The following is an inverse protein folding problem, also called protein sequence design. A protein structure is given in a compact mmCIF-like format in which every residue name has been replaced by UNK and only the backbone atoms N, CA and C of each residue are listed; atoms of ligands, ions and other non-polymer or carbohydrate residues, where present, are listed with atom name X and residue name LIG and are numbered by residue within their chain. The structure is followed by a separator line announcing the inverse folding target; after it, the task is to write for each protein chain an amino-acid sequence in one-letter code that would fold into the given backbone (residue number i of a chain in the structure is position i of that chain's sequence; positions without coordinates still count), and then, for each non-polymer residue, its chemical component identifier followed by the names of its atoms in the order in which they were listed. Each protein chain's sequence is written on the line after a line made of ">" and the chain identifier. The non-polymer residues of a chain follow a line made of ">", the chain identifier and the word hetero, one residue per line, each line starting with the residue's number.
data_IF_374992562365
#
_entry.id   IF_374992562365
#
_cell.length_a   1.000
_cell.length_b   1.000
_cell.length_c   1.000
_cell.angle_alpha   90.00
_cell.angle_beta   90.00
_cell.angle_gamma   90.00
#
_symmetry.space_group_name_H-M   'P 1'
#
loop_
_entity.id
_entity.type
_entity.pdbx_description
1 polymer ?
#
# COMPACT_ATOMS: atom_id res chain seq x y z
N UNK A 1 3.75 -28.22 39.03
CA UNK A 1 3.85 -28.19 37.90
C UNK A 1 4.95 -27.24 37.85
N UNK A 2 6.25 -28.30 37.60
CA UNK A 2 7.29 -28.20 37.56
C UNK A 2 7.89 -27.29 36.45
N UNK A 3 9.16 -26.28 36.65
CA UNK A 3 9.21 -25.27 35.96
C UNK A 3 9.84 -25.74 34.44
N UNK A 4 10.20 -27.17 34.11
CA UNK A 4 10.44 -27.88 33.10
C UNK A 4 9.58 -28.08 32.49
N UNK A 5 8.70 -28.21 32.90
CA UNK A 5 7.31 -28.34 32.12
C UNK A 5 6.19 -27.14 31.03
N UNK A 6 6.73 -25.92 31.75
CA UNK A 6 6.63 -24.72 31.62
C UNK A 6 7.90 -23.83 30.37
N UNK A 7 9.02 -24.46 30.77
CA UNK A 7 9.82 -24.29 29.46
C UNK A 7 9.39 -25.26 28.32
N UNK A 8 9.25 -26.89 28.27
CA UNK A 8 9.15 -27.17 27.77
C UNK A 8 7.84 -27.06 26.64
N UNK A 9 6.82 -26.13 27.47
CA UNK A 9 5.43 -25.75 27.02
C UNK A 9 5.68 -24.18 25.81
N UNK A 10 6.95 -23.57 26.63
CA UNK A 10 7.46 -22.70 25.39
C UNK A 10 8.10 -22.48 24.41
N UNK A 11 8.95 -23.66 24.38
CA UNK A 11 9.76 -24.42 23.09
C UNK A 11 8.41 -24.80 22.51
N UNK A 12 7.65 -25.49 22.83
CA UNK A 12 6.15 -25.46 21.85
C UNK A 12 5.59 -24.77 21.21
N UNK A 13 5.67 -23.99 22.11
CA UNK A 13 5.03 -22.36 21.77
C UNK A 13 5.89 -21.95 20.88
N UNK A 14 7.21 -22.23 20.58
CA UNK A 14 8.16 -21.76 19.61
C UNK A 14 6.96 -22.38 17.95
N UNK A 15 5.74 -21.38 17.50
CA UNK A 15 5.67 -21.69 16.18
C UNK A 15 6.65 -21.13 15.73
N UNK A 16 6.90 -22.11 14.94
CA UNK A 16 8.07 -21.13 13.52
C UNK A 16 7.42 -20.17 13.30
N UNK A 17 7.17 -19.15 13.73
CA UNK A 17 6.93 -17.62 13.18
C UNK A 17 8.30 -17.75 12.22
N UNK A 18 7.28 -18.13 10.91
CA UNK A 18 8.62 -18.08 9.48
C UNK A 18 8.86 -16.30 9.36
N UNK A 19 10.43 -16.80 9.87
CA UNK A 19 11.44 -15.80 9.84
C UNK A 19 11.62 -15.28 8.28
N UNK A 20 10.95 -14.41 7.81
CA UNK A 20 10.95 -13.98 6.24
C UNK A 20 12.06 -13.57 6.11
N UNK A 21 12.72 -12.59 6.58
CA UNK A 21 14.19 -12.03 6.87
C UNK A 21 15.38 -13.32 6.61
N UNK A 22 14.55 -14.32 7.08
CA UNK A 22 16.09 -15.24 6.89
C UNK A 22 15.80 -16.21 5.56
N UNK A 23 14.75 -15.99 4.91
CA UNK A 23 14.22 -16.56 3.61
C UNK A 23 14.93 -16.49 2.35
N UNK A 24 15.02 -16.92 1.37
CA UNK A 24 15.78 -16.94 0.49
C UNK A 24 14.75 -15.93 -0.67
N UNK A 25 14.83 -14.88 -2.08
CA UNK A 25 13.62 -14.62 -2.66
C UNK A 25 12.86 -15.39 -3.58
N UNK A 26 13.07 -16.49 -3.73
CA UNK A 26 12.24 -17.98 -4.59
C UNK A 26 10.91 -18.34 -3.48
N UNK A 27 11.45 -18.58 -2.51
CA UNK A 27 10.58 -18.54 -0.93
C UNK A 27 9.76 -17.24 -0.78
N UNK A 28 10.41 -16.40 -0.61
CA UNK A 28 9.23 -14.90 -0.50
C UNK A 28 8.38 -14.44 -1.76
N UNK A 29 8.89 -14.38 -2.66
CA UNK A 29 7.98 -14.69 -3.98
C UNK A 29 6.98 -15.65 -4.54
N UNK A 30 7.14 -16.72 -3.56
CA UNK A 30 6.44 -18.09 -3.34
C UNK A 30 5.27 -17.85 -2.04
N UNK A 31 5.74 -17.09 -1.47
CA UNK A 31 4.60 -16.22 -0.63
C UNK A 31 3.81 -15.03 -0.98
N UNK A 32 4.15 -14.23 -1.71
CA UNK A 32 3.97 -13.09 -2.53
C UNK A 32 2.52 -13.79 -3.36
N UNK A 33 2.92 -14.78 -4.04
CA UNK A 33 2.43 -15.48 -5.89
C UNK A 33 1.00 -16.26 -5.04
N UNK A 34 1.11 -17.00 -4.04
CA UNK A 34 0.64 -17.74 -3.48
C UNK A 34 -1.15 -17.45 -2.64
N UNK A 35 -1.21 -16.15 -2.32
CA UNK A 35 -1.72 -15.07 -1.66
C UNK A 35 -2.20 -15.68 -0.60
N UNK A 36 -2.09 -16.92 0.32
CA UNK A 36 -2.40 -17.49 1.31
C UNK A 36 -2.99 -17.18 2.50
N UNK A 37 -1.87 -16.23 3.16
CA UNK A 37 -2.57 -15.65 4.28
C UNK A 37 -2.03 -14.01 4.04
N UNK A 38 -2.52 -12.87 3.85
CA UNK A 38 -2.28 -11.82 3.80
C UNK A 38 -1.56 -10.80 4.28
N UNK A 39 -1.58 -11.33 5.78
CA UNK A 39 -0.58 -10.57 6.38
C UNK A 39 1.02 -10.91 6.12
N UNK A 40 1.43 -12.10 5.87
CA UNK A 40 2.56 -13.23 5.60
C UNK A 40 2.73 -12.31 4.35
N UNK A 41 1.90 -12.31 3.46
CA UNK A 41 2.04 -11.83 2.03
C UNK A 41 2.59 -10.46 1.59
N UNK A 42 1.98 -9.39 3.09
CA UNK A 42 2.55 -8.17 3.03
C UNK A 42 3.47 -8.22 3.42
N UNK A 43 4.08 -8.44 4.70
CA UNK A 43 5.72 -8.78 5.01
C UNK A 43 6.34 -9.09 4.71
N UNK A 44 6.04 -10.26 3.19
CA UNK A 44 7.01 -11.02 2.22
C UNK A 44 7.21 -9.60 1.33
N UNK A 45 5.85 -9.10 0.40
CA UNK A 45 6.22 -7.93 -0.46
C UNK A 45 7.32 -7.03 0.16
N UNK A 46 7.18 -6.34 1.33
CA UNK A 46 8.02 -5.65 2.25
C UNK A 46 9.23 -5.91 2.48
N UNK A 47 9.63 -7.21 2.68
CA UNK A 47 10.96 -7.55 2.71
C UNK A 47 11.55 -8.01 1.02
N UNK A 48 10.99 -7.77 0.42
CA UNK A 48 11.20 -8.37 -1.06
C UNK A 48 11.50 -7.28 -1.59
N UNK A 49 11.04 -5.93 -1.26
CA UNK A 49 11.25 -4.44 -1.78
C UNK A 49 12.25 -3.93 -1.26
N UNK A 50 12.46 -4.50 0.00
CA UNK A 50 13.29 -3.93 0.98
C UNK A 50 14.98 -4.10 0.55
N UNK A 51 14.71 -5.84 0.12
CA UNK A 51 16.24 -6.40 -1.06
C UNK A 51 16.64 -6.42 -2.38
N UNK A 52 15.42 -6.16 -3.44
CA UNK A 52 15.05 -6.10 -4.30
C UNK A 52 14.04 -5.23 -4.94
N UNK A 53 14.05 -4.13 -4.92
CA UNK A 53 13.26 -3.15 -5.23
C UNK A 53 12.86 -3.05 -6.71
N UNK A 54 13.26 -3.68 -7.91
CA UNK A 54 13.12 -4.43 -9.48
C UNK A 54 12.22 -5.21 -9.37
N UNK A 55 12.86 -6.36 -8.42
CA UNK A 55 12.41 -7.42 -8.29
C UNK A 55 10.76 -7.27 -7.70
N UNK A 56 10.56 -6.44 -6.95
CA UNK A 56 8.91 -6.52 -5.96
C UNK A 56 7.87 -5.69 -7.45
N UNK A 57 8.61 -4.69 -8.12
CA UNK A 57 7.73 -4.31 -8.98
C UNK A 57 6.27 -5.07 -9.54
N UNK A 58 7.10 -5.93 -10.36
CA UNK A 58 6.40 -6.76 -11.11
C UNK A 58 4.81 -7.67 -10.44
N UNK A 59 5.23 -7.66 -8.52
CA UNK A 59 4.58 -8.14 -7.63
C UNK A 59 3.72 -6.88 -7.24
N UNK A 60 4.03 -5.53 -7.29
CA UNK A 60 3.01 -5.15 -6.34
C UNK A 60 2.40 -4.41 -7.91
N UNK A 61 2.37 -4.43 -9.06
CA UNK A 61 1.84 -4.26 -9.94
C UNK A 61 0.65 -4.91 -10.43
N UNK A 62 1.05 -6.58 -10.76
CA UNK A 62 0.24 -7.71 -10.55
C UNK A 62 -1.16 -7.61 -9.71
N UNK A 63 -0.63 -7.62 -8.09
CA UNK A 63 -1.64 -6.89 -7.14
C UNK A 63 -2.91 -5.92 -7.00
N UNK A 64 -2.20 -4.60 -7.76
CA UNK A 64 -2.56 -3.75 -8.06
C UNK A 64 -3.77 -3.96 -9.58
N UNK A 65 -2.99 -4.24 -10.41
CA UNK A 65 -3.71 -4.15 -12.07
C UNK A 65 -5.19 -5.42 -11.62
N UNK A 66 -4.80 -6.45 -10.57
CA UNK A 66 -5.81 -7.89 -11.20
C UNK A 66 -6.63 -7.53 -9.25
N UNK A 67 -6.71 -6.63 -8.66
CA UNK A 67 -6.87 -6.11 -7.44
C UNK A 67 -6.97 -6.95 -6.64
N UNK A 68 -5.84 -7.75 -6.23
CA UNK A 68 -5.73 -8.70 -5.52
C UNK A 68 -5.27 -8.45 -3.76
N UNK A 69 -5.90 -9.58 -3.03
CA UNK A 69 -5.86 -9.35 -1.65
C UNK A 69 -6.54 -8.60 -1.13
N UNK A 70 -6.55 -7.91 0.10
CA UNK A 70 -7.24 -6.58 0.47
C UNK A 70 -6.65 -4.94 0.38
N UNK A 71 -8.04 -4.52 1.31
CA UNK A 71 -7.10 -3.22 0.76
C UNK A 71 -6.35 -3.00 1.27
N UNK A 72 -5.37 -3.31 2.65
CA UNK A 72 -4.03 -3.25 2.93
C UNK A 72 -2.91 -3.31 2.33
N UNK A 73 -3.18 -4.81 1.73
CA UNK A 73 -2.03 -4.76 0.75
C UNK A 73 -2.20 -4.92 -0.57
N UNK A 74 -2.94 -3.72 -1.00
CA UNK A 74 -3.32 -2.96 -2.15
C UNK A 74 -2.69 -1.30 -1.24
N UNK A 75 -2.88 -1.16 -0.63
CA UNK A 75 -2.31 0.12 -0.39
C UNK A 75 -0.61 0.25 0.07
N UNK A 76 -0.35 -1.21 0.32
CA UNK A 76 0.92 -1.69 0.81
C UNK A 76 1.96 -1.95 -1.36
N UNK A 77 1.15 -2.35 -2.05
CA UNK A 77 1.93 -2.44 -3.06
C UNK A 77 1.98 -1.20 -3.78
N UNK A 78 0.73 -0.46 -3.32
CA UNK A 78 0.98 0.93 -4.14
C UNK A 78 2.09 1.96 -3.43
N UNK A 79 2.20 1.98 -2.21
CA UNK A 79 3.47 2.90 -2.07
C UNK A 79 4.57 2.27 -2.42
N UNK A 80 4.63 0.74 -2.27
CA UNK A 80 6.02 0.65 -2.72
C UNK A 80 6.21 0.45 -4.15
N UNK A 81 5.25 0.78 -4.92
CA UNK A 81 5.36 0.65 -6.41
C UNK A 81 5.57 2.72 -6.61
N UNK A 82 5.11 3.03 -5.55
CA UNK A 82 5.00 4.81 -5.85
C UNK A 82 6.69 5.10 -5.42
N UNK A 83 7.01 4.70 -4.59
CA UNK A 83 8.39 5.14 -4.34
C UNK A 83 9.68 4.49 -5.30
N UNK A 84 9.56 3.98 -6.01
CA UNK A 84 10.44 3.36 -7.39
C UNK A 84 9.57 4.40 -8.68
N UNK A 85 8.29 4.11 -9.04
CA UNK A 85 7.99 4.95 -10.42
C UNK A 85 6.85 5.29 -10.10
N UNK A 86 6.98 6.74 -9.59
CA UNK A 86 6.19 7.52 -9.35
C UNK A 86 4.99 7.63 -11.05
N UNK A 87 4.96 7.52 -12.62
CA UNK A 87 4.45 7.82 -13.77
C UNK A 87 3.71 6.44 -13.80
N UNK A 88 4.38 5.18 -13.56
CA UNK A 88 3.67 4.15 -13.10
C UNK A 88 2.27 4.11 -12.54
N UNK A 89 2.83 4.22 -11.24
CA UNK A 89 1.60 4.70 -10.07
C UNK A 89 0.67 5.62 -10.24
N UNK A 90 0.80 6.76 -10.88
CA UNK A 90 -0.38 7.43 -11.93
C UNK A 90 -1.17 6.98 -12.70
N UNK A 91 -0.16 6.22 -13.35
CA UNK A 91 -0.78 5.04 -14.41
C UNK A 91 -2.41 4.33 -14.07
N UNK A 92 -1.52 3.80 -13.18
CA UNK A 92 -2.42 2.51 -12.13
C UNK A 92 -3.60 3.44 -11.43
N UNK A 93 -3.37 4.51 -10.68
CA UNK A 93 -4.24 5.58 -10.00
C UNK A 93 -5.54 6.02 -11.50
N UNK A 94 -5.03 6.20 -12.49
CA UNK A 94 -5.98 6.77 -13.66
C UNK A 94 -7.08 5.69 -14.13
N UNK A 95 -6.41 4.46 -13.89
CA UNK A 95 -6.99 3.14 -14.42
C UNK A 95 -8.27 2.49 -13.59
N UNK A 96 -8.17 2.95 -11.96
CA UNK A 96 -8.39 2.09 -10.83
C UNK A 96 -9.40 2.88 -9.63
N UNK A 97 -9.19 4.04 -9.97
CA UNK A 97 -9.79 5.62 -8.93
C UNK A 97 -11.28 4.87 -8.70
N UNK A 98 -11.94 4.85 -10.10
CA UNK A 98 -13.71 4.58 -9.60
C UNK A 98 -13.67 3.27 -8.26
N UNK A 99 -13.19 2.32 -8.03
CA UNK A 99 -13.22 1.54 -7.56
C UNK A 99 -12.14 1.06 -6.71
N UNK A 100 -11.34 2.02 -6.30
CA UNK A 100 -10.09 2.21 -5.10
C UNK A 100 -10.63 1.50 -4.11
N UNK A 101 -10.22 1.07 -2.95
CA UNK A 101 -10.32 0.79 -1.78
C UNK A 101 -10.20 2.50 -1.06
N UNK A 102 -10.55 2.60 -0.03
CA UNK A 102 -10.69 3.09 1.20
C UNK A 102 -9.35 3.14 1.45
N UNK A 103 -8.13 2.26 1.66
CA UNK A 103 -6.98 2.01 2.43
C UNK A 103 -6.45 2.70 0.87
N UNK A 104 -6.51 1.91 -0.24
CA UNK A 104 -5.78 2.69 -1.57
C UNK A 104 -5.95 3.84 -1.39
N UNK A 105 -7.06 4.39 -1.72
CA UNK A 105 -7.25 6.34 -1.65
C UNK A 105 -6.42 7.00 -0.77
N UNK A 106 -6.63 6.45 0.72
CA UNK A 106 -5.50 7.00 1.72
C UNK A 106 -4.11 6.97 1.21
N UNK A 107 -3.64 5.80 1.01
CA UNK A 107 -2.68 5.50 0.07
C UNK A 107 -1.75 6.83 -0.97
N UNK A 108 -2.88 6.63 -1.87
CA UNK A 108 -2.38 7.76 -2.87
C UNK A 108 -2.43 9.34 -2.57
N UNK A 109 -3.32 9.62 -1.60
CA UNK A 109 -3.76 10.65 -1.49
C UNK A 109 -2.49 11.03 -0.57
N UNK A 110 -1.65 10.24 0.55
CA UNK A 110 -0.55 10.30 1.54
C UNK A 110 0.87 10.32 0.61
N UNK A 111 0.90 9.45 -0.62
CA UNK A 111 2.10 9.42 -1.42
C UNK A 111 2.22 11.07 -2.65
N UNK A 112 1.30 12.14 -2.86
CA UNK A 112 0.76 12.73 -3.74
C UNK A 112 1.20 14.15 -2.77
N UNK A 113 0.91 14.12 -1.56
CA UNK A 113 1.12 14.99 -0.96
C UNK A 113 2.20 15.62 -0.13
N UNK A 114 3.17 14.39 0.10
CA UNK A 114 4.75 14.20 0.29
C UNK A 114 5.57 14.45 -0.82
N UNK A 115 4.84 14.30 -2.15
CA UNK A 115 5.64 14.83 -3.24
C UNK A 115 5.13 16.22 -3.51
N UNK A 116 4.02 17.06 -2.89
CA UNK A 116 3.50 18.29 -3.39
C UNK A 116 4.16 19.20 -4.18
N UNK A 117 5.71 19.06 -3.48
CA UNK A 117 6.98 20.62 -3.60
C UNK A 117 7.64 19.83 -4.52
N UNK A 118 7.60 18.29 -4.91
CA UNK A 118 8.39 17.97 -5.80
C UNK A 118 8.06 18.12 -7.65
N UNK A 119 8.87 17.94 -8.17
CA UNK A 119 8.72 18.37 -9.62
C UNK A 119 7.43 17.24 -10.33
N UNK A 120 7.66 15.97 -9.68
CA UNK A 120 6.41 15.01 -10.20
C UNK A 120 5.18 15.74 -9.51
N UNK A 121 5.14 16.26 -8.26
CA UNK A 121 3.42 16.70 -7.35
C UNK A 121 3.77 18.16 -8.46
N UNK A 122 4.14 18.92 -8.48
CA UNK A 122 4.04 20.58 -9.20
C UNK A 122 3.71 19.88 -10.85
N UNK A 123 4.01 18.69 -11.72
CA UNK A 123 3.54 18.43 -13.08
C UNK A 123 2.15 17.95 -12.69
N UNK A 124 1.87 17.89 -11.93
CA UNK A 124 0.01 16.86 -11.61
C UNK A 124 -0.96 17.88 -12.34
N UNK A 125 -1.67 17.58 -12.92
CA UNK A 125 -3.01 18.41 -13.49
C UNK A 125 -3.85 18.39 -12.19
N UNK A 126 -4.82 19.75 -12.31
CA UNK A 126 -6.02 20.26 -11.49
C UNK A 126 -6.73 19.05 -11.95
N UNK A 127 -7.42 18.55 -13.06
CA UNK A 127 -8.17 17.18 -13.57
C UNK A 127 -7.79 15.75 -13.04
N UNK A 128 -6.71 15.68 -12.72
CA UNK A 128 -6.21 14.10 -12.05
C UNK A 128 -6.15 14.82 -10.65
N UNK A 129 -5.87 15.49 -9.87
CA UNK A 129 -6.60 15.73 -8.70
C UNK A 129 -7.42 15.60 -7.83
N UNK A 130 -8.50 16.70 -8.98
CA UNK A 130 -9.70 16.47 -8.78
C UNK A 130 -10.52 15.03 -9.11
N UNK A 131 -10.10 14.39 -9.69
CA UNK A 131 -11.00 13.06 -10.03
C UNK A 131 -10.55 12.22 -8.59
N UNK A 132 -9.18 12.14 -8.16
CA UNK A 132 -8.94 11.43 -6.60
C UNK A 132 -9.80 12.33 -5.09
N UNK A 133 -10.24 13.55 -5.48
CA UNK A 133 -11.40 14.30 -4.75
C UNK A 133 -12.99 13.38 -4.95
N UNK A 134 -13.04 13.50 -5.50
CA UNK A 134 -14.70 13.10 -6.23
C UNK A 134 -14.36 11.53 -5.68
N UNK A 135 -13.61 10.86 -6.03
CA UNK A 135 -13.54 9.36 -5.23
C UNK A 135 -13.56 9.69 -3.84
N UNK A 136 -13.10 10.54 -3.24
CA UNK A 136 -12.73 10.36 -1.67
C UNK A 136 -14.40 10.89 -1.65
N UNK A 137 -14.91 11.74 -2.06
CA UNK A 137 -16.09 12.33 -1.89
C UNK A 137 -17.39 11.43 -1.96
N UNK A 138 -17.06 10.34 -3.03
CA UNK A 138 -18.14 8.84 -3.15
C UNK A 138 -17.99 8.14 -1.34
N UNK A 139 -16.79 8.06 -1.14
CA UNK A 139 -16.80 6.97 0.63
C UNK A 139 -18.48 7.63 1.17
N UNK A 140 -18.22 6.61 2.05
CA UNK A 140 -19.37 6.62 3.26
C UNK A 140 -18.77 7.42 4.12
N UNK A 141 -19.10 8.25 5.18
CA UNK A 141 -18.79 9.19 6.51
C UNK A 141 -17.89 8.13 7.33
N UNK A 142 -18.44 7.13 7.05
CA UNK A 142 -17.46 6.44 8.06
C UNK A 142 -15.65 5.48 7.22
N UNK A 143 -16.16 5.50 6.07
CA UNK A 143 -14.90 5.66 5.56
C UNK A 143 -13.89 6.76 5.17
N UNK A 144 -14.87 7.94 5.09
CA UNK A 144 -14.16 9.13 5.40
C UNK A 144 -13.13 9.52 6.38
N UNK A 145 -14.31 8.96 7.39
CA UNK A 145 -13.20 9.01 8.65
C UNK A 145 -11.88 8.80 9.15
N UNK A 146 -12.04 7.02 8.57
CA UNK A 146 -10.61 6.64 8.40
C UNK A 146 -9.44 6.94 7.52
N UNK A 147 -9.48 7.89 7.17
CA UNK A 147 -8.34 8.46 6.10
C UNK A 147 -8.72 9.74 6.05
N UNK A 148 -9.54 10.60 7.50
CA UNK A 148 -9.50 12.03 7.01
C UNK A 148 -8.04 13.04 7.25
N UNK A 149 -7.63 12.77 7.99
CA UNK A 149 -5.62 13.14 7.85
C UNK A 149 -4.85 13.41 6.67
N UNK A 150 -5.45 11.93 6.28
CA UNK A 150 -4.79 11.81 4.41
C UNK A 150 -5.44 13.07 3.75
N UNK A 151 -6.72 12.89 3.39
CA UNK A 151 -7.60 14.31 3.00
C UNK A 151 -7.21 15.26 2.94
N UNK A 152 -6.98 15.38 4.34
CA UNK A 152 -6.72 16.86 5.21
C UNK A 152 -5.30 17.26 4.45
N UNK A 153 -4.50 16.63 4.76
CA UNK A 153 -2.87 16.95 4.13
C UNK A 153 -3.12 17.29 2.38
N UNK A 154 -3.76 15.82 2.01
CA UNK A 154 -3.83 16.31 0.51
C UNK A 154 -4.39 17.67 0.70
N UNK A 155 -5.28 18.21 0.38
CA UNK A 155 -6.34 19.25 0.51
C UNK A 155 -5.58 20.40 0.90
N UNK A 156 -4.58 20.50 1.54
CA UNK A 156 -4.23 21.81 2.05
C UNK A 156 -2.78 21.04 0.95
N UNK A 157 -1.61 20.08 0.53
CA UNK A 157 -0.86 20.31 0.15
C UNK A 157 -1.04 20.71 -1.53
N UNK A 158 -2.40 20.58 -2.14
CA UNK A 158 -2.76 21.00 -3.46
C UNK A 158 -3.63 22.10 -3.49
N UNK A 159 -3.74 23.09 -2.16
CA UNK A 159 -4.77 24.16 -2.29
C UNK A 159 -5.21 24.89 -3.50
N UNK A 160 -4.13 25.06 -4.17
CA UNK A 160 -3.96 26.21 -5.41
C UNK A 160 -4.78 25.11 -6.81
N UNK A 161 -4.31 23.79 -6.35
CA UNK A 161 -5.32 23.28 -7.96
C UNK A 161 -6.12 22.49 -7.81
N UNK A 162 -6.48 22.63 -6.62
CA UNK A 162 -7.94 21.71 -6.22
C UNK A 162 -9.38 22.49 -6.53
N UNK A 163 -10.32 22.06 -6.27
CA UNK A 163 -11.66 22.97 -7.00
C UNK A 163 -12.20 22.49 -5.96
N UNK A 164 -12.14 23.41 -5.08
CA UNK A 164 -12.93 22.86 -3.34
C UNK A 164 -14.10 24.30 -3.48
N UNK A 165 -15.31 23.26 -4.20
CA UNK A 165 -16.60 23.89 -3.82
C UNK A 165 -17.11 23.79 -2.51
#
# INVERSE_FOLDING_TARGET
>A
MDNKDLESALDRLNIEEKNIENMNNTEIITIITDLVDLDEVTTALTELSIRDKEVAIPHCLKILKEDLGDEFLQAVAFNLLYEVDQEKAKEIISQKLTNSSTALIGAIMDNLSTDSLQPFGESLSSEFLNAILERYFELSDAEKERIHDNYEWFKESFVKKLNIM
#
